data_IF_558889463999
#
_entry.id   IF_558889463999
#
_cell.length_a   1.000
_cell.length_b   1.000
_cell.length_c   1.000
_cell.angle_alpha   90.00
_cell.angle_beta   90.00
_cell.angle_gamma   90.00
#
_symmetry.space_group_name_H-M   'P 1'
#
loop_
_entity.id
_entity.type
_entity.pdbx_description
1 polymer ?
#
# COMPACT_ATOMS: atom_id res chain seq x y z
N UNK A 1 -22.46 -23.24 26.47
CA UNK A 1 -22.23 -22.29 24.98
C UNK A 1 -20.39 -22.23 25.50
N UNK A 2 -19.51 -22.93 24.66
CA UNK A 2 -18.45 -22.03 24.50
C UNK A 2 -17.65 -22.12 23.18
N UNK A 3 -17.63 -20.94 23.05
CA UNK A 3 -16.77 -20.28 21.00
C UNK A 3 -15.97 -19.02 22.26
N UNK A 4 -14.89 -19.51 23.03
CA UNK A 4 -14.33 -18.22 23.28
C UNK A 4 -12.81 -18.89 22.03
N UNK A 5 -13.12 -18.19 21.18
CA UNK A 5 -12.47 -18.42 19.96
C UNK A 5 -10.62 -18.09 20.52
N UNK A 6 -9.63 -18.86 20.57
CA UNK A 6 -8.25 -18.15 20.45
C UNK A 6 -7.93 -16.86 20.21
N UNK A 7 -7.78 -15.94 20.87
CA UNK A 7 -6.85 -14.89 20.35
C UNK A 7 -5.43 -15.02 19.98
N UNK A 8 -5.24 -14.82 18.39
CA UNK A 8 -4.06 -15.44 18.44
C UNK A 8 -2.91 -14.87 18.64
N UNK A 9 -1.92 -15.23 19.44
CA UNK A 9 -1.05 -14.82 19.79
C UNK A 9 0.17 -14.02 18.52
N UNK A 10 0.07 -12.35 18.26
CA UNK A 10 1.10 -11.42 17.83
C UNK A 10 2.46 -12.12 18.06
N UNK A 11 2.95 -13.11 17.35
CA UNK A 11 4.55 -12.74 17.70
C UNK A 11 5.05 -11.67 17.50
N UNK A 12 6.23 -11.70 18.38
CA UNK A 12 7.06 -10.73 18.73
C UNK A 12 8.19 -10.23 17.74
N UNK A 13 8.13 -10.46 16.10
CA UNK A 13 8.45 -10.44 14.90
C UNK A 13 8.51 -9.17 14.73
N UNK A 14 9.34 -8.03 14.35
CA UNK A 14 9.13 -6.67 14.09
C UNK A 14 8.49 -7.30 12.61
N UNK A 15 7.34 -5.83 12.79
CA UNK A 15 6.23 -6.22 11.37
C UNK A 15 7.34 -6.16 10.45
N UNK A 16 6.89 -6.81 9.51
CA UNK A 16 7.85 -6.80 8.32
C UNK A 16 7.12 -5.39 6.92
N UNK A 17 8.63 -4.73 6.76
CA UNK A 17 8.35 -3.73 5.86
C UNK A 17 7.73 -3.79 4.40
N UNK A 18 7.16 -2.78 4.14
CA UNK A 18 6.34 -3.17 2.81
C UNK A 18 6.47 -1.81 2.08
N UNK A 19 6.95 -1.63 0.78
CA UNK A 19 6.79 -0.13 0.05
C UNK A 19 5.57 -0.20 -0.43
N UNK A 20 4.66 0.84 -0.29
CA UNK A 20 3.76 1.14 -1.39
C UNK A 20 3.74 2.33 -2.29
N UNK A 21 3.45 1.74 -3.45
CA UNK A 21 3.85 2.38 -4.64
C UNK A 21 2.82 3.35 -4.70
N UNK A 22 3.09 4.43 -4.41
CA UNK A 22 1.53 5.66 -5.36
C UNK A 22 1.75 6.34 -5.97
N UNK A 23 1.24 5.87 -7.15
CA UNK A 23 0.46 5.94 -8.06
C UNK A 23 0.40 7.22 -8.48
N UNK A 24 0.99 8.14 -8.97
CA UNK A 24 0.54 9.44 -9.70
C UNK A 24 -0.93 9.62 -9.77
N UNK A 25 -1.76 8.43 -9.90
CA UNK A 25 -3.31 9.16 -9.83
C UNK A 25 -4.19 8.75 -9.25
N UNK A 26 -3.36 8.03 -7.89
CA UNK A 26 -3.88 8.00 -6.45
C UNK A 26 -3.62 9.37 -6.08
N UNK A 27 -1.98 9.25 -6.05
CA UNK A 27 -1.52 10.82 -4.75
C UNK A 27 -2.15 12.09 -6.00
N UNK A 28 -2.34 12.19 -6.99
CA UNK A 28 -2.62 13.73 -7.44
C UNK A 28 -4.38 13.97 -7.33
N UNK A 29 -5.23 12.26 -8.05
CA UNK A 29 -6.39 12.77 -7.81
C UNK A 29 -7.73 12.13 -7.13
N UNK A 30 -7.26 11.15 -6.50
CA UNK A 30 -7.63 10.33 -5.29
C UNK A 30 -6.83 9.95 -4.43
N UNK A 31 -6.52 10.80 -2.99
CA UNK A 31 -5.33 10.54 -2.62
C UNK A 31 -5.73 9.53 -1.27
N UNK A 32 -7.44 10.20 -0.97
CA UNK A 32 -8.09 9.10 0.43
C UNK A 32 -7.68 7.87 0.15
N UNK A 33 -7.47 6.80 -1.09
CA UNK A 33 -7.28 5.67 -1.36
C UNK A 33 -5.73 5.18 -1.02
N UNK A 34 -5.19 5.83 -0.99
CA UNK A 34 -3.56 5.74 -0.86
C UNK A 34 -3.70 5.53 0.68
N UNK A 35 -4.39 6.67 1.56
CA UNK A 35 -4.49 6.27 2.61
C UNK A 35 -5.20 5.12 3.57
N UNK A 36 -6.57 4.64 2.94
CA UNK A 36 -7.38 3.39 2.84
C UNK A 36 -6.68 2.66 2.93
N UNK A 37 -5.58 2.32 1.98
CA UNK A 37 -4.87 1.56 1.52
C UNK A 37 -3.48 1.29 2.74
N UNK A 38 -2.75 2.41 3.19
CA UNK A 38 -2.09 2.22 4.29
C UNK A 38 -2.96 1.66 5.19
N UNK A 39 -3.67 2.09 6.24
CA UNK A 39 -4.66 1.58 7.14
C UNK A 39 -5.23 0.17 6.80
N UNK A 40 -5.36 -0.10 5.91
CA UNK A 40 -5.93 -1.20 5.84
C UNK A 40 -4.89 -2.50 5.68
N UNK A 41 -3.26 -2.09 5.28
CA UNK A 41 -1.79 -3.35 5.62
C UNK A 41 -1.19 -2.45 6.89
N UNK A 42 -1.50 -1.64 7.50
CA UNK A 42 -1.00 -1.86 8.41
C UNK A 42 -1.81 -2.35 9.59
N UNK A 43 -3.10 -2.48 9.52
CA UNK A 43 -4.16 -3.53 10.29
C UNK A 43 -3.74 -4.84 10.28
N UNK A 44 -2.91 -5.51 9.12
CA UNK A 44 -2.97 -6.42 8.86
C UNK A 44 -1.32 -6.69 9.74
N UNK A 45 -0.92 -5.90 10.30
CA UNK A 45 0.05 -5.91 10.70
C UNK A 45 1.48 -6.02 10.22
N UNK A 46 1.91 -4.79 9.03
CA UNK A 46 3.01 -4.59 8.47
C UNK A 46 3.33 -3.36 9.11
N UNK A 47 4.15 -2.84 8.47
CA UNK A 47 5.05 -1.49 8.35
C UNK A 47 4.87 -0.88 6.96
N UNK A 48 4.15 -0.09 7.10
CA UNK A 48 3.97 0.45 4.84
C UNK A 48 5.62 2.08 5.31
N UNK A 49 5.77 1.54 3.82
CA UNK A 49 6.55 3.21 3.90
C UNK A 49 6.66 3.06 2.28
N UNK A 50 6.40 4.95 2.12
CA UNK A 50 6.49 5.58 0.89
C UNK A 50 7.70 5.69 0.47
N UNK A 51 8.66 5.59 -0.40
CA UNK A 51 9.64 6.02 -0.94
C UNK A 51 9.40 7.44 -1.04
N UNK A 52 10.04 8.70 -0.81
CA UNK A 52 10.25 9.74 -1.75
C UNK A 52 11.14 9.61 -2.90
N UNK A 53 11.64 8.72 -3.15
CA UNK A 53 12.09 8.44 -4.61
C UNK A 53 11.24 8.10 -5.33
N UNK A 54 10.23 7.63 -5.31
CA UNK A 54 8.96 7.21 -6.22
C UNK A 54 9.25 7.98 -7.75
N UNK A 55 9.20 7.50 -8.81
CA UNK A 55 9.17 7.87 -9.91
C UNK A 55 7.70 7.75 -10.86
N UNK A 56 7.65 8.58 -11.80
CA UNK A 56 6.13 8.11 -12.49
C UNK A 56 6.17 6.89 -13.54
N UNK A 57 5.47 6.19 -13.10
CA UNK A 57 5.67 4.91 -13.89
C UNK A 57 4.86 4.77 -15.50
N UNK A 58 4.99 5.92 -16.08
CA UNK A 58 4.32 6.35 -17.17
C UNK A 58 2.96 5.94 -17.83
N UNK A 59 2.53 5.24 -17.09
CA UNK A 59 0.91 4.75 -16.93
C UNK A 59 0.24 5.46 -18.30
N UNK A 60 -0.38 6.75 -17.63
CA UNK A 60 -1.02 7.69 -18.27
C UNK A 60 -0.26 7.95 -19.79
N UNK A 61 1.08 8.42 -20.10
CA UNK A 61 1.44 8.35 -21.25
C UNK A 61 1.34 7.12 -22.38
N UNK A 62 1.67 5.97 -21.67
CA UNK A 62 1.73 4.67 -22.37
C UNK A 62 0.06 4.44 -22.62
N UNK A 63 -0.96 4.71 -21.69
CA UNK A 63 -2.01 4.13 -22.24
C UNK A 63 -2.73 5.54 -23.16
N UNK A 64 -2.57 6.91 -23.01
CA UNK A 64 -2.33 7.85 -23.91
C UNK A 64 -2.14 7.51 -25.52
N UNK A 65 -0.86 6.43 -25.63
CA UNK A 65 -0.61 5.86 -26.77
C UNK A 65 1.06 6.02 -27.11
N UNK A 66 1.91 6.76 -26.05
CA UNK A 66 3.02 7.07 -26.36
C UNK A 66 4.14 5.77 -25.73
N UNK A 67 3.93 4.36 -26.66
CA UNK A 67 4.66 3.29 -26.33
C UNK A 67 5.95 2.99 -26.57
N UNK A 68 6.74 4.10 -26.81
CA UNK A 68 8.36 4.18 -27.23
C UNK A 68 9.30 4.90 -25.87
N UNK A 69 9.12 4.79 -24.93
CA UNK A 69 9.65 5.50 -23.92
C UNK A 69 10.31 4.04 -23.45
#
# INVERSE_FOLDING_TARGET
MQDSTPNKTKSDKAAPRVALYVTCLVNTLRPQIGFACVQLIERLGFRVEVPATQTCCGQPGYNGGLRQQ
#
